data_IF_336297038378
#
_entry.id   IF_336297038378
#
_cell.length_a   1.000
_cell.length_b   1.000
_cell.length_c   1.000
_cell.angle_alpha   90.00
_cell.angle_beta   90.00
_cell.angle_gamma   90.00
#
_symmetry.space_group_name_H-M   'P 1'
#
loop_
_entity.id
_entity.type
_entity.pdbx_description
1 polymer ?
#
# COMPACT_ATOMS: atom_id res chain seq x y z
N UNK A 1 12.58 -2.49 -18.12
CA UNK A 1 13.11 -3.32 -17.31
C UNK A 1 12.20 -3.99 -16.59
N UNK A 2 11.34 -4.87 -16.34
CA UNK A 2 10.30 -5.24 -15.59
C UNK A 2 10.51 -5.36 -13.96
N UNK A 3 9.37 -4.47 -13.34
CA UNK A 3 9.21 -4.32 -12.07
C UNK A 3 8.85 -5.77 -11.19
N UNK A 4 9.29 -6.31 -10.55
CA UNK A 4 8.87 -7.32 -9.70
C UNK A 4 8.12 -6.72 -8.51
N UNK A 5 6.83 -6.89 -8.05
CA UNK A 5 5.86 -6.53 -6.94
C UNK A 5 5.35 -8.23 -6.22
N UNK A 6 5.46 -8.07 -4.93
CA UNK A 6 4.47 -8.62 -4.02
C UNK A 6 3.75 -8.30 -3.46
N UNK A 7 2.26 -8.89 -3.30
CA UNK A 7 1.30 -8.10 -2.53
C UNK A 7 1.08 -8.82 -1.48
N UNK A 8 1.31 -8.02 -0.31
CA UNK A 8 0.59 -8.88 0.94
C UNK A 8 -0.48 -8.77 1.53
N UNK A 9 -1.59 -9.44 1.76
CA UNK A 9 -2.41 -9.27 1.98
C UNK A 9 -3.27 -9.86 0.97
N UNK A 10 -5.03 -10.08 1.53
CA UNK A 10 -5.57 -10.72 0.22
C UNK A 10 -7.45 -10.32 0.67
N UNK A 11 -7.61 -9.33 1.01
CA UNK A 11 -8.37 -8.37 1.32
C UNK A 11 -8.65 -7.34 0.80
N UNK A 12 -7.73 -6.10 0.71
CA UNK A 12 -7.63 -5.20 -0.32
C UNK A 12 -6.53 -5.30 -1.00
N UNK A 13 -5.75 -6.20 -0.93
CA UNK A 13 -4.18 -6.32 -1.91
C UNK A 13 -5.18 -6.88 -3.14
N UNK A 14 -5.82 -7.24 -3.69
CA UNK A 14 -7.36 -7.21 -4.53
C UNK A 14 -7.49 -6.04 -5.32
N UNK A 15 -7.12 -5.02 -4.62
CA UNK A 15 -7.51 -3.66 -5.41
C UNK A 15 -6.05 -3.45 -6.24
N UNK A 16 -5.22 -3.75 -5.77
CA UNK A 16 -3.49 -3.96 -5.64
C UNK A 16 -3.34 -4.76 -6.71
N UNK A 17 -3.67 -6.00 -6.74
CA UNK A 17 -3.67 -6.73 -8.12
C UNK A 17 -4.12 -6.09 -9.34
N UNK A 18 -5.16 -5.99 -9.20
CA UNK A 18 -6.67 -5.29 -10.41
C UNK A 18 -5.57 -4.01 -11.16
N UNK A 19 -5.34 -3.33 -10.00
CA UNK A 19 -4.75 -2.08 -10.45
C UNK A 19 -3.51 -2.56 -11.32
N UNK A 20 -2.50 -3.74 -10.93
CA UNK A 20 -1.20 -3.36 -11.76
C UNK A 20 -0.83 -4.33 -12.69
N UNK A 21 -1.57 -5.84 -12.55
CA UNK A 21 -2.31 -6.44 -13.54
C UNK A 21 -2.01 -5.94 -15.42
N UNK A 22 -2.53 -4.86 -15.51
CA UNK A 22 -2.59 -3.69 -16.41
C UNK A 22 -1.18 -3.13 -17.20
N UNK A 23 -0.20 -2.56 -16.14
CA UNK A 23 0.50 -2.40 -16.29
C UNK A 23 1.98 -2.84 -16.92
N UNK A 24 2.20 -2.67 -18.04
CA UNK A 24 3.05 -3.53 -19.26
C UNK A 24 4.49 -3.56 -18.25
N UNK A 25 5.08 -2.81 -17.91
CA UNK A 25 6.70 -2.68 -17.07
C UNK A 25 6.61 -3.44 -15.68
N UNK A 26 5.40 -4.13 -14.77
CA UNK A 26 5.51 -4.83 -13.59
C UNK A 26 4.91 -6.24 -13.88
N UNK A 27 5.60 -7.13 -13.34
CA UNK A 27 5.29 -8.35 -12.86
C UNK A 27 5.17 -8.67 -11.67
N UNK A 28 3.38 -9.24 -11.21
CA UNK A 28 3.45 -9.86 -9.67
C UNK A 28 3.66 -11.28 -9.18
N UNK A 29 4.95 -11.62 -8.59
CA UNK A 29 5.27 -12.15 -8.79
C UNK A 29 4.72 -13.28 -7.70
N UNK A 30 3.56 -13.16 -6.91
CA UNK A 30 2.74 -13.75 -5.79
C UNK A 30 1.96 -12.71 -4.84
N UNK A 31 1.44 -13.46 -4.31
CA UNK A 31 0.54 -12.63 -2.96
C UNK A 31 1.54 -13.51 -1.42
N UNK A 32 1.81 -13.14 -0.43
CA UNK A 32 2.40 -12.87 0.76
C UNK A 32 1.24 -12.83 1.38
N UNK A 33 0.35 -14.28 2.32
CA UNK A 33 -0.96 -13.59 3.19
C UNK A 33 -0.65 -15.45 4.00
N UNK A 34 -1.69 -15.45 5.20
CA UNK A 34 -1.04 -16.32 5.83
C UNK A 34 -1.69 -17.85 5.98
N UNK A 35 -1.80 -18.39 4.90
CA UNK A 35 -2.54 -19.60 3.94
C UNK A 35 -4.18 -19.77 4.52
N UNK A 36 -4.56 -18.73 4.93
CA UNK A 36 -6.15 -18.88 4.73
C UNK A 36 -6.90 -19.63 4.10
N UNK A 37 -7.95 -20.05 3.77
CA UNK A 37 -8.57 -20.51 3.10
C UNK A 37 -8.99 -19.19 1.34
N UNK A 38 -9.52 -17.96 2.64
CA UNK A 38 -9.61 -16.82 1.56
C UNK A 38 -8.22 -16.54 0.82
N UNK A 39 -6.69 -16.45 1.66
CA UNK A 39 -6.01 -16.57 0.72
C UNK A 39 -5.17 -17.59 -0.20
N UNK A 40 -5.45 -18.56 0.22
CA UNK A 40 -5.70 -19.66 -1.37
C UNK A 40 -6.27 -19.61 -2.38
N UNK A 41 -7.80 -19.00 -2.04
CA UNK A 41 -9.19 -18.81 -3.49
C UNK A 41 -8.34 -17.64 -3.81
N UNK A 42 -7.94 -16.96 -3.30
CA UNK A 42 -7.95 -15.56 -3.73
C UNK A 42 -6.33 -15.94 -4.80
N UNK A 43 -5.38 -16.22 -4.35
CA UNK A 43 -3.99 -16.91 -4.79
C UNK A 43 -4.69 -17.88 -6.31
N UNK A 44 -4.96 -18.68 -5.88
CA UNK A 44 -6.01 -19.65 -7.00
C UNK A 44 -6.66 -18.87 -8.46
N UNK A 45 -7.75 -18.04 -7.95
CA UNK A 45 -8.83 -17.32 -8.95
C UNK A 45 -7.35 -15.87 -9.72
N UNK A 46 -6.68 -15.56 -8.89
CA UNK A 46 -5.47 -14.53 -9.69
C UNK A 46 -4.26 -15.33 -10.68
N UNK A 47 -4.40 -16.58 -10.34
CA UNK A 47 -3.11 -17.83 -11.02
C UNK A 47 -2.05 -16.98 -10.29
N UNK A 48 -1.68 -16.56 -9.29
CA UNK A 48 -0.57 -16.11 -8.39
C UNK A 48 0.00 -17.28 -7.38
N UNK A 49 1.36 -16.66 -7.10
CA UNK A 49 1.77 -18.08 -6.24
C UNK A 49 1.51 -17.70 -4.99
N UNK A 50 1.25 -17.92 -4.26
CA UNK A 50 0.51 -17.95 -2.81
C UNK A 50 2.10 -18.19 -1.87
N UNK A 51 2.97 -17.27 -1.03
CA UNK A 51 3.52 -17.35 0.06
C UNK A 51 3.10 -16.82 1.34
N UNK A 52 3.26 -18.15 1.96
CA UNK A 52 3.30 -18.23 3.76
C UNK A 52 4.24 -17.65 4.57
N UNK A 53 5.64 -17.58 4.11
CA UNK A 53 6.46 -16.80 5.02
C UNK A 53 7.42 -16.16 4.14
N UNK A 54 7.63 -14.79 4.65
CA UNK A 54 8.63 -14.06 4.13
C UNK A 54 10.15 -14.80 3.42
N UNK A 55 10.59 -15.38 4.84
CA UNK A 55 11.54 -16.10 3.80
C UNK A 55 11.53 -16.98 3.12
N UNK A 56 10.66 -17.17 2.13
CA UNK A 56 10.03 -17.86 0.86
C UNK A 56 9.99 -17.09 -0.57
N UNK A 57 9.90 -15.85 -0.21
CA UNK A 57 10.03 -14.91 -1.08
C UNK A 57 11.36 -15.06 -2.26
N UNK A 58 11.02 -14.44 -3.33
CA UNK A 58 12.53 -14.27 -4.45
C UNK A 58 13.35 -12.68 -3.81
N UNK A 59 14.17 -12.92 -4.02
CA UNK A 59 15.43 -11.74 -3.69
C UNK A 59 15.30 -10.53 -4.34
N UNK A 60 14.53 -10.85 -5.78
CA UNK A 60 14.86 -10.10 -6.55
C UNK A 60 13.25 -9.28 -7.12
N UNK A 61 12.83 -8.73 -5.70
CA UNK A 61 11.61 -7.87 -5.31
C UNK A 61 11.78 -6.82 -5.57
N UNK A 62 11.60 -5.75 -5.85
CA UNK A 62 11.54 -4.51 -6.41
C UNK A 62 10.70 -3.38 -5.34
N UNK A 63 9.24 -4.13 -5.16
CA UNK A 63 8.80 -3.37 -4.18
C UNK A 63 7.33 -3.93 -3.91
N UNK A 64 6.74 -4.06 -2.77
CA UNK A 64 5.40 -4.58 -2.09
C UNK A 64 4.37 -3.76 -1.75
N UNK A 65 3.30 -4.01 -1.97
CA UNK A 65 1.93 -3.53 -1.50
C UNK A 65 1.75 -4.16 -0.05
N UNK A 66 1.91 -3.64 1.02
CA UNK A 66 1.69 -4.28 2.42
C UNK A 66 0.28 -3.78 2.37
N UNK A 67 -0.74 -4.37 2.12
CA UNK A 67 -2.22 -4.53 2.33
C UNK A 67 -2.84 -5.14 4.04
N UNK A 68 -2.08 -5.46 4.60
CA UNK A 68 -2.38 -5.99 5.81
C UNK A 68 -2.07 -5.04 7.04
N UNK A 69 -3.27 -4.71 7.93
CA UNK A 69 -3.58 -3.88 8.78
C UNK A 69 -2.37 -3.66 9.91
N UNK A 70 -2.21 -2.23 10.11
CA UNK A 70 -1.04 -1.87 11.04
C UNK A 70 -1.80 -2.84 12.70
N UNK A 71 -0.23 -3.03 13.58
CA UNK A 71 -0.62 -3.66 14.84
C UNK A 71 -1.74 -2.74 15.36
N UNK A 72 -1.87 -1.53 15.76
CA UNK A 72 -2.91 -0.83 16.03
C UNK A 72 -4.15 -1.51 15.98
N UNK A 73 -4.42 -2.04 14.23
CA UNK A 73 -5.61 -2.76 14.13
C UNK A 73 -5.92 -4.10 13.95
N UNK A 74 -4.52 -4.88 15.01
CA UNK A 74 -4.36 -5.89 15.35
C UNK A 74 -3.88 -7.12 14.37
N UNK A 75 -3.24 -6.26 13.51
CA UNK A 75 -2.69 -6.85 12.07
C UNK A 75 -0.91 -7.01 12.07
N UNK A 76 -0.35 -8.09 11.23
CA UNK A 76 1.28 -8.01 11.25
C UNK A 76 2.13 -6.94 10.22
N UNK A 77 1.05 -6.50 9.54
CA UNK A 77 1.79 -5.38 8.08
C UNK A 77 2.76 -4.33 8.44
N UNK A 78 2.79 -4.23 9.94
CA UNK A 78 4.57 -3.41 10.02
C UNK A 78 5.77 -4.37 10.58
N UNK A 79 5.29 -5.08 11.06
CA UNK A 79 6.52 -6.53 10.86
C UNK A 79 6.75 -6.64 9.55
N UNK A 80 5.75 -6.85 8.43
CA UNK A 80 6.10 -7.63 7.08
C UNK A 80 6.65 -6.56 6.33
N UNK A 81 6.12 -5.53 6.75
CA UNK A 81 7.08 -4.13 5.84
C UNK A 81 8.35 -3.93 6.50
N UNK A 82 8.80 -3.89 7.75
CA UNK A 82 10.23 -3.92 8.35
C UNK A 82 11.16 -4.67 7.58
N UNK A 83 10.38 -6.23 7.78
CA UNK A 83 11.39 -7.44 7.03
C UNK A 83 11.54 -7.14 5.65
N UNK A 84 11.00 -6.38 4.97
CA UNK A 84 10.65 -6.09 3.38
C UNK A 84 11.72 -5.65 3.54
N UNK A 85 11.72 -4.06 3.84
CA UNK A 85 12.47 -3.01 3.63
C UNK A 85 14.22 -3.13 4.11
N UNK A 86 14.33 -4.33 5.29
CA UNK A 86 15.54 -4.98 5.48
C UNK A 86 16.12 -6.05 4.32
N UNK A 87 15.32 -6.05 3.53
CA UNK A 87 15.43 -6.93 2.28
C UNK A 87 15.68 -6.17 1.25
N UNK A 88 15.89 -5.16 1.14
CA UNK A 88 16.40 -4.11 -0.09
C UNK A 88 14.79 -4.18 -0.88
N UNK A 89 13.81 -4.68 -0.27
CA UNK A 89 12.29 -4.21 -0.92
C UNK A 89 11.73 -2.78 -0.50
N UNK A 90 11.59 -1.88 -1.72
CA UNK A 90 10.47 -0.50 -1.49
C UNK A 90 8.96 -0.99 -1.27
N UNK A 91 8.44 0.17 -0.16
CA UNK A 91 7.05 -0.66 0.09
C UNK A 91 6.43 0.29 -0.17
N UNK A 92 4.96 0.07 -0.37
CA UNK A 92 4.05 0.90 -0.37
C UNK A 92 2.83 0.48 0.97
N UNK A 93 2.60 1.09 1.74
CA UNK A 93 1.82 0.71 3.04
C UNK A 93 0.47 0.89 2.29
N UNK A 94 -1.01 0.22 2.80
CA UNK A 94 -2.01 0.67 2.73
C UNK A 94 -2.53 1.31 4.24
N UNK A 95 -3.32 1.91 4.02
CA UNK A 95 -3.80 2.82 5.27
C UNK A 95 -4.98 1.67 5.72
N UNK A 96 -5.14 2.08 7.28
CA UNK A 96 -5.11 3.07 7.96
C UNK A 96 -3.63 2.64 8.90
N UNK A 97 -3.11 3.78 8.78
CA UNK A 97 -1.67 3.31 9.85
C UNK A 97 -1.58 4.31 11.11
N UNK A 98 -1.13 4.10 11.73
CA UNK A 98 -1.05 5.20 13.14
C UNK A 98 0.48 5.68 12.58
N UNK A 99 0.73 7.22 12.99
CA UNK A 99 1.08 8.28 13.11
C UNK A 99 3.03 7.42 13.92
N UNK A 100 2.73 7.06 14.81
CA UNK A 100 3.96 6.22 14.93
C UNK A 100 4.63 4.98 14.47
N UNK A 101 3.76 4.56 13.73
CA UNK A 101 3.85 3.35 13.00
C UNK A 101 4.94 3.69 11.94
N UNK A 102 4.08 4.59 11.09
CA UNK A 102 4.66 5.46 10.02
C UNK A 102 6.12 6.30 10.51
N UNK A 103 6.46 6.74 11.49
CA UNK A 103 7.68 7.21 11.96
C UNK A 103 8.81 6.06 12.02
N UNK A 104 8.20 5.17 12.20
CA UNK A 104 8.98 3.82 12.31
C UNK A 104 9.36 3.50 10.83
N UNK A 105 8.45 2.97 10.32
CA UNK A 105 9.04 2.53 8.42
C UNK A 105 10.03 3.77 8.05
N UNK A 106 9.04 4.87 8.21
CA UNK A 106 10.54 5.89 7.48
C UNK A 106 11.88 5.71 8.34
N UNK A 107 11.69 6.08 9.74
CA UNK A 107 13.11 5.45 9.94
C UNK A 107 13.82 4.29 9.83
N UNK A 108 12.99 3.32 9.05
CA UNK A 108 13.88 1.63 8.41
C UNK A 108 14.06 2.23 7.22
N UNK A 109 12.78 3.18 6.50
CA UNK A 109 13.56 3.34 5.04
C UNK A 109 14.80 4.04 4.68
N UNK A 110 15.12 4.96 5.90
CA UNK A 110 16.53 5.49 5.75
C UNK A 110 17.47 4.54 5.99
N UNK A 111 17.29 3.63 6.99
CA UNK A 111 18.94 3.03 7.73
C UNK A 111 19.05 1.46 6.27
N UNK A 112 17.92 1.58 5.45
CA UNK A 112 17.93 0.35 4.74
C UNK A 112 18.72 0.96 2.98
N UNK A 113 18.29 2.59 3.29
CA UNK A 113 18.24 2.95 1.66
C UNK A 113 17.68 2.92 0.81
N UNK A 114 15.98 2.11 1.36
CA UNK A 114 15.24 1.75 0.38
C UNK A 114 13.95 3.09 0.57
N UNK A 115 12.73 3.01 -0.06
CA UNK A 115 11.87 3.86 -0.15
C UNK A 115 10.04 2.95 0.35
N UNK A 116 10.05 4.21 1.62
CA UNK A 116 8.67 3.95 1.75
C UNK A 116 7.71 4.91 1.54
N UNK A 117 6.22 4.38 1.61
CA UNK A 117 5.39 5.25 0.66
C UNK A 117 4.10 4.70 1.78
N UNK A 118 3.33 5.58 1.81
CA UNK A 118 1.60 5.23 2.11
C UNK A 118 0.83 5.28 1.21
N UNK A 119 -0.03 4.16 0.87
CA UNK A 119 -1.22 4.53 -0.20
C UNK A 119 -2.05 5.36 -0.19
N UNK A 120 -2.06 6.45 -1.04
CA UNK A 120 -2.94 7.74 -0.52
C UNK A 120 -3.59 7.82 -2.43
N UNK A 121 -4.91 6.95 -2.31
CA UNK A 121 -5.97 7.03 -2.69
C UNK A 121 -6.53 8.53 -3.07
N UNK A 122 -6.67 8.49 -2.17
CA UNK A 122 -7.95 10.35 -2.40
C UNK A 122 -7.18 11.55 -3.04
N UNK A 123 -5.79 11.53 -2.43
CA UNK A 123 -5.02 12.72 -3.06
C UNK A 123 -5.08 12.51 -4.98
N UNK A 124 -5.11 11.46 -5.22
CA UNK A 124 -5.26 11.29 -6.97
C UNK A 124 -6.60 11.21 -7.54
N UNK A 125 -7.55 11.19 -6.64
CA UNK A 125 -9.24 11.42 -7.14
C UNK A 125 -9.20 12.88 -7.94
N UNK A 126 -10.32 12.68 -8.84
CA UNK A 126 -9.94 13.96 -9.84
C UNK A 126 -11.12 14.98 -8.85
N UNK A 127 -12.09 14.76 -8.20
CA UNK A 127 -12.56 15.41 -7.14
C UNK A 127 -12.53 16.22 -6.37
N UNK A 128 -11.37 15.12 -5.56
CA UNK A 128 -10.68 15.62 -4.46
C UNK A 128 -9.71 16.74 -4.93
N UNK A 129 -9.09 16.91 -6.40
CA UNK A 129 -8.04 17.55 -7.12
C UNK A 129 -8.63 19.02 -7.27
N UNK A 130 -9.79 18.77 -7.79
CA UNK A 130 -10.77 19.62 -8.28
C UNK A 130 -11.00 20.63 -7.26
N UNK A 131 -11.44 19.65 -5.55
CA UNK A 131 -11.32 20.52 -4.50
C UNK A 131 -10.32 21.53 -3.69
N UNK A 132 -9.14 20.61 -4.20
CA UNK A 132 -8.33 21.43 -3.64
C UNK A 132 -7.71 22.63 -4.52
N UNK A 133 -8.30 22.51 -5.50
CA UNK A 133 -7.46 23.60 -6.30
C UNK A 133 -8.59 24.90 -6.22
N UNK A 134 -10.14 24.67 -6.37
CA UNK A 134 -10.72 25.64 -5.68
C UNK A 134 -10.61 26.01 -4.12
N UNK A 135 -10.11 25.38 -3.23
CA UNK A 135 -9.91 25.76 -2.04
C UNK A 135 -8.15 26.91 -2.01
N UNK A 136 -7.94 26.74 -2.96
CA UNK A 136 -6.28 27.51 -3.04
C UNK A 136 -6.53 28.95 -3.77
N UNK A 137 -7.79 28.74 -5.16
CA UNK A 137 -8.41 29.86 -5.67
C UNK A 137 -8.99 30.75 -4.30
N UNK A 138 -9.86 30.17 -3.61
CA UNK A 138 -10.43 30.70 -2.90
C UNK A 138 -9.98 31.74 -1.66
N UNK A 139 -9.04 30.81 -1.47
CA UNK A 139 -7.48 31.62 -0.37
C UNK A 139 -7.23 32.52 -0.63
N UNK A 140 -6.72 33.35 -2.06
CA UNK A 140 -6.46 34.29 -2.62
C UNK A 140 -7.09 35.02 -2.98
N UNK A 141 -8.28 34.83 -2.83
CA UNK A 141 -9.72 36.08 -2.64
C UNK A 141 -9.74 36.54 -1.60
N UNK A 142 -10.08 35.36 -0.18
CA UNK A 142 -10.19 35.78 1.17
C UNK A 142 -9.98 34.28 2.06
N UNK A 143 -9.29 34.12 3.13
CA UNK A 143 -9.45 33.18 3.63
C UNK A 143 -10.65 32.73 4.58
N UNK A 144 -11.62 31.52 3.93
CA UNK A 144 -12.05 30.73 4.65
C UNK A 144 -11.88 31.00 6.10
N UNK A 145 -13.58 31.19 6.94
CA UNK A 145 -13.35 30.92 8.24
C UNK A 145 -13.59 29.53 8.93
N UNK A 146 -14.15 28.85 8.21
CA UNK A 146 -14.20 27.48 7.88
C UNK A 146 -14.51 26.48 6.58
N UNK A 147 -14.30 25.14 6.67
CA UNK A 147 -14.82 24.31 5.80
C UNK A 147 -15.79 23.06 6.30
N UNK A 148 -16.36 23.34 5.64
CA UNK A 148 -17.40 21.91 5.56
C UNK A 148 -17.15 21.03 5.06
N UNK A 149 -16.79 19.96 4.79
CA UNK A 149 -16.78 18.74 3.83
C UNK A 149 -17.92 17.62 4.47
N UNK A 150 -19.10 16.82 3.23
CA UNK A 150 -19.91 16.20 3.55
C UNK A 150 -19.43 14.67 2.62
N UNK A 151 -19.47 13.26 3.16
CA UNK A 151 -18.89 12.29 2.86
C UNK A 151 -20.02 11.45 2.61
N UNK A 152 -20.85 11.66 1.62
CA UNK A 152 -21.41 10.04 1.37
C UNK A 152 -20.97 9.07 1.50
N UNK A 153 -20.51 8.12 2.68
CA UNK A 153 -19.79 6.98 2.27
C UNK A 153 -20.99 5.92 2.61
N UNK A 154 -21.36 5.58 1.26
CA UNK A 154 -22.02 4.45 1.13
C UNK A 154 -21.07 2.96 1.56
#
# INVERSE_FOLDING_TARGET
>A
MMKKVIICGTRFGQFYIEALKNIQDIEIVGILANGSERSIKCAEYYRLKLFVEIDSLPKDIDFACVAVGSSVFGGNGIYIAKELLKRGVNVIFEQPIHSREIAELYNMSILTNEKFSIGNLYNNLPAVKSFLLNVSIANKIDQPSYIMIDLNTQ
#
